data_IF_863444606481
#
_entry.id   IF_863444606481
#
_cell.length_a   1.000
_cell.length_b   1.000
_cell.length_c   1.000
_cell.angle_alpha   90.00
_cell.angle_beta   90.00
_cell.angle_gamma   90.00
#
_symmetry.space_group_name_H-M   'P 1'
#
loop_
_entity.id
_entity.type
_entity.pdbx_description
1 polymer ?
#
# COMPACT_ATOMS: atom_id res chain seq x y z
N UNK A 1 9.16 2.53 -4.91
CA UNK A 1 8.67 3.26 -6.51
C UNK A 1 8.72 4.92 -5.92
N UNK A 2 7.90 5.40 -4.84
CA UNK A 2 8.16 7.04 -4.58
C UNK A 2 9.67 7.55 -4.73
N UNK A 3 10.46 6.96 -3.93
CA UNK A 3 11.87 7.36 -3.94
C UNK A 3 12.94 7.00 -5.11
N UNK A 4 12.28 6.34 -5.91
CA UNK A 4 12.89 5.87 -6.64
C UNK A 4 12.34 6.47 -8.34
N UNK A 5 11.47 7.61 -8.52
CA UNK A 5 11.13 7.78 -9.01
C UNK A 5 11.38 9.43 -8.96
N UNK A 6 11.38 9.56 -7.68
CA UNK A 6 12.41 11.33 -7.64
C UNK A 6 13.55 11.14 -7.90
N UNK A 7 14.29 9.96 -7.68
CA UNK A 7 15.75 10.20 -7.69
C UNK A 7 15.99 9.64 -9.62
N UNK A 8 15.51 9.39 -10.20
CA UNK A 8 15.06 9.13 -12.30
C UNK A 8 15.09 10.72 -12.21
N UNK A 9 13.97 11.52 -11.37
CA UNK A 9 14.04 12.89 -12.30
C UNK A 9 14.79 13.82 -12.18
N UNK A 10 15.35 13.69 -10.62
CA UNK A 10 15.30 15.05 -9.56
C UNK A 10 17.58 14.45 -9.77
N UNK A 11 18.10 13.27 -9.83
CA UNK A 11 19.46 12.91 -9.89
C UNK A 11 19.33 12.35 -11.46
N UNK A 12 19.10 12.77 -12.58
CA UNK A 12 19.34 12.48 -13.87
C UNK A 12 20.67 12.99 -14.58
N UNK A 13 21.62 12.16 -15.02
CA UNK A 13 22.84 12.65 -15.35
C UNK A 13 23.21 13.98 -15.98
N UNK A 14 21.86 14.25 -17.03
CA UNK A 14 21.45 15.53 -17.87
C UNK A 14 21.55 16.49 -16.53
N UNK A 15 20.51 16.36 -15.36
CA UNK A 15 20.91 17.61 -14.56
C UNK A 15 22.40 17.57 -13.81
N UNK A 16 22.94 16.92 -13.49
CA UNK A 16 24.47 17.10 -13.14
C UNK A 16 24.86 18.08 -14.48
N UNK A 17 25.14 17.87 -15.60
CA UNK A 17 26.00 18.11 -16.49
C UNK A 17 25.43 19.39 -16.80
N UNK A 18 24.08 19.85 -16.25
CA UNK A 18 23.48 20.92 -16.21
C UNK A 18 23.89 21.92 -14.97
N UNK A 19 23.77 21.60 -13.79
CA UNK A 19 24.78 22.27 -13.33
C UNK A 19 25.82 22.54 -13.15
N UNK A 20 26.72 21.77 -14.13
CA UNK A 20 28.07 22.16 -14.36
C UNK A 20 28.09 23.16 -15.42
N UNK A 21 27.21 23.15 -16.24
CA UNK A 21 26.78 24.34 -17.62
C UNK A 21 26.50 25.83 -16.68
N UNK A 22 26.21 25.83 -15.48
CA UNK A 22 25.25 26.85 -14.57
C UNK A 22 26.76 27.97 -14.31
N UNK A 23 27.66 27.15 -14.78
CA UNK A 23 29.06 27.77 -14.12
C UNK A 23 29.65 28.56 -15.24
N UNK A 24 29.39 28.17 -16.93
CA UNK A 24 29.29 28.29 -18.20
C UNK A 24 28.75 28.55 -18.50
N UNK A 25 28.34 30.63 -18.78
CA UNK A 25 27.09 31.15 -19.42
C UNK A 25 27.09 31.03 -21.18
N UNK A 26 26.23 30.58 -21.59
CA UNK A 26 25.59 30.57 -23.04
C UNK A 26 26.52 30.18 -24.10
N UNK A 27 26.28 29.15 -24.70
CA UNK A 27 26.02 29.19 -26.28
C UNK A 27 26.02 27.37 -27.21
N UNK A 28 25.43 27.64 -28.05
CA UNK A 28 24.89 25.99 -28.35
C UNK A 28 24.43 25.38 -28.47
N UNK A 29 22.64 25.46 -28.34
CA UNK A 29 22.02 24.54 -28.73
C UNK A 29 21.44 23.79 -30.19
N UNK A 30 21.85 24.30 -30.97
CA UNK A 30 21.54 23.95 -32.45
C UNK A 30 22.13 22.53 -33.30
N UNK A 31 22.44 22.00 -32.77
CA UNK A 31 24.07 21.32 -33.89
C UNK A 31 23.38 19.45 -34.14
N UNK A 32 22.34 18.95 -32.93
CA UNK A 32 21.80 17.72 -32.71
C UNK A 32 20.62 17.18 -33.49
N UNK A 33 20.10 17.77 -34.06
CA UNK A 33 18.80 17.46 -34.67
C UNK A 33 18.86 16.99 -36.04
N UNK A 34 19.84 16.47 -36.82
CA UNK A 34 19.93 16.60 -37.99
C UNK A 34 21.02 15.39 -38.60
N UNK A 35 21.17 14.23 -37.94
CA UNK A 35 21.86 13.30 -38.23
C UNK A 35 21.14 11.73 -38.16
N UNK A 36 19.70 11.56 -37.69
CA UNK A 36 19.90 10.11 -37.90
C UNK A 36 18.63 9.96 -38.39
N UNK A 37 18.27 9.73 -39.86
CA UNK A 37 17.72 9.42 -40.53
C UNK A 37 18.33 8.97 -41.84
N UNK A 38 18.34 7.60 -41.97
CA UNK A 38 18.62 6.96 -43.20
C UNK A 38 17.40 5.68 -43.14
N UNK A 39 16.78 5.79 -44.40
CA UNK A 39 15.82 4.45 -44.01
C UNK A 39 16.11 3.32 -44.62
N UNK A 40 17.05 2.87 -44.70
CA UNK A 40 17.08 1.28 -45.31
C UNK A 40 16.97 -0.48 -44.20
N UNK A 41 16.07 -0.28 -43.40
CA UNK A 41 15.99 -2.04 -43.61
C UNK A 41 14.94 -2.42 -42.90
N UNK A 42 14.41 -3.32 -43.63
CA UNK A 42 12.75 -4.02 -43.63
C UNK A 42 13.46 -5.16 -42.44
N UNK A 43 13.01 -4.87 -40.99
CA UNK A 43 12.68 -6.08 -40.03
C UNK A 43 11.88 -5.70 -39.03
N UNK A 44 10.44 -6.49 -38.95
CA UNK A 44 9.56 -7.24 -38.29
C UNK A 44 9.16 -6.49 -37.07
N UNK A 45 7.74 -6.22 -37.31
CA UNK A 45 6.63 -5.29 -36.87
C UNK A 45 6.49 -4.80 -35.43
N UNK A 46 7.17 -6.18 -34.42
CA UNK A 46 6.77 -6.50 -33.11
C UNK A 46 8.09 -6.54 -32.38
N UNK A 47 9.40 -6.08 -32.98
CA UNK A 47 10.73 -5.60 -32.59
C UNK A 47 10.83 -4.09 -32.20
N UNK A 48 10.24 -3.49 -33.14
CA UNK A 48 10.28 -2.13 -33.49
C UNK A 48 9.90 -1.14 -32.49
N UNK A 49 8.99 -1.94 -31.88
CA UNK A 49 7.75 -1.33 -30.82
C UNK A 49 8.71 -1.04 -29.22
N UNK A 50 9.59 -2.34 -29.25
CA UNK A 50 10.62 -2.50 -27.84
C UNK A 50 11.58 -1.65 -28.43
N UNK A 51 12.35 -1.79 -29.44
CA UNK A 51 13.32 -1.07 -29.25
C UNK A 51 12.79 0.76 -29.03
N UNK A 52 11.88 0.95 -30.06
CA UNK A 52 11.70 2.46 -29.68
C UNK A 52 10.97 2.82 -28.19
N UNK A 53 10.53 2.25 -27.24
CA UNK A 53 10.35 2.25 -26.01
C UNK A 53 11.62 2.37 -25.13
N UNK A 54 12.78 1.41 -25.29
CA UNK A 54 13.85 1.68 -24.88
C UNK A 54 14.64 3.35 -25.69
N UNK A 55 14.15 3.22 -26.77
CA UNK A 55 15.23 4.43 -27.12
C UNK A 55 13.93 5.50 -26.13
N UNK A 56 13.22 5.62 -26.24
CA UNK A 56 12.26 6.75 -25.53
C UNK A 56 12.41 6.28 -24.09
N UNK A 57 12.69 5.58 -23.41
CA UNK A 57 12.97 5.47 -21.71
C UNK A 57 14.72 5.70 -21.68
N UNK A 58 15.69 6.00 -22.38
CA UNK A 58 16.91 6.67 -22.75
C UNK A 58 16.68 7.86 -23.18
N UNK A 59 15.59 8.82 -23.95
CA UNK A 59 15.56 10.42 -24.03
C UNK A 59 14.90 10.72 -23.06
N UNK A 60 13.95 9.93 -22.33
CA UNK A 60 13.67 10.53 -20.64
C UNK A 60 14.30 11.09 -20.01
N UNK A 61 15.12 9.32 -20.04
CA UNK A 61 16.37 10.23 -18.40
C UNK A 61 17.23 10.81 -18.99
N UNK A 62 17.46 11.67 -20.33
CA UNK A 62 18.07 12.84 -20.96
C UNK A 62 17.89 14.25 -20.42
N UNK A 63 16.36 14.44 -20.33
CA UNK A 63 15.98 15.95 -20.16
C UNK A 63 15.85 16.18 -18.86
N UNK A 64 16.53 16.68 -17.87
CA UNK A 64 16.73 16.79 -16.58
C UNK A 64 14.94 17.72 -16.55
N UNK A 65 14.60 17.52 -15.72
CA UNK A 65 12.97 17.91 -15.26
C UNK A 65 12.93 17.73 -13.72
N UNK A 66 13.61 18.90 -13.15
CA UNK A 66 13.08 19.42 -11.75
C UNK A 66 12.05 19.38 -11.06
N UNK A 67 11.19 20.44 -11.96
CA UNK A 67 9.64 21.16 -12.17
C UNK A 67 9.26 19.65 -11.89
N UNK A 68 8.91 18.98 -12.88
CA UNK A 68 8.75 17.41 -12.57
C UNK A 68 8.48 16.86 -10.92
N UNK A 69 9.83 16.65 -10.50
CA UNK A 69 9.74 15.85 -9.26
C UNK A 69 9.57 16.64 -8.12
N UNK A 70 9.45 18.26 -8.23
CA UNK A 70 8.65 19.18 -6.96
C UNK A 70 7.31 19.21 -7.15
N UNK A 71 6.74 19.08 -8.35
CA UNK A 71 5.37 19.09 -8.66
C UNK A 71 4.51 17.59 -8.07
N UNK A 72 5.54 16.46 -8.35
CA UNK A 72 5.06 15.06 -8.35
C UNK A 72 5.20 14.97 -6.17
N UNK A 73 5.94 15.25 -5.44
CA UNK A 73 5.97 16.18 -4.22
C UNK A 73 5.06 16.91 -3.72
N UNK A 74 4.42 18.02 -4.14
CA UNK A 74 3.45 18.87 -4.03
C UNK A 74 2.25 18.71 -4.18
N UNK A 75 1.82 17.70 -5.38
CA UNK A 75 0.83 16.61 -5.53
C UNK A 75 0.63 15.52 -3.88
N UNK A 76 1.58 14.81 -4.35
CA UNK A 76 1.50 13.89 -3.10
C UNK A 76 1.45 14.45 -1.51
N UNK A 77 2.11 15.41 -0.91
CA UNK A 77 1.93 16.22 -0.22
C UNK A 77 0.54 16.47 -0.04
N UNK A 78 -0.06 17.30 -0.71
CA UNK A 78 -1.17 17.61 -1.33
C UNK A 78 -2.48 17.43 -0.87
N UNK A 79 -2.38 16.14 -1.67
CA UNK A 79 -3.68 15.47 -1.38
C UNK A 79 -3.38 14.46 -0.15
N UNK A 80 -2.24 14.26 0.77
CA UNK A 80 -2.41 13.76 1.89
C UNK A 80 -2.81 15.17 2.89
N UNK A 81 -2.11 16.24 2.67
CA UNK A 81 -2.32 17.32 3.69
C UNK A 81 -4.63 17.46 3.64
N UNK A 82 -4.92 17.58 2.30
CA UNK A 82 -6.20 17.80 2.63
C UNK A 82 -6.60 16.57 2.29
N UNK A 83 -6.71 15.18 2.30
CA UNK A 83 -7.55 14.34 3.31
C UNK A 83 -7.27 14.07 4.61
N UNK A 84 -6.50 14.77 5.05
CA UNK A 84 -5.97 14.40 6.30
C UNK A 84 -6.75 15.80 6.83
N UNK A 85 -7.26 17.01 6.16
CA UNK A 85 -7.43 18.25 6.94
C UNK A 85 -9.49 17.84 7.00
N UNK A 86 -10.01 17.02 5.22
CA UNK A 86 -11.32 16.85 5.70
C UNK A 86 -11.89 15.78 6.73
N UNK A 87 -10.37 15.08 6.82
CA UNK A 87 -10.81 13.67 7.81
C UNK A 87 -11.01 14.32 9.16
N UNK A 88 -10.49 15.17 9.43
CA UNK A 88 -10.21 15.90 10.61
C UNK A 88 -11.07 17.15 10.58
N UNK A 89 -12.45 17.23 9.87
CA UNK A 89 -13.34 18.31 10.19
C UNK A 89 -14.25 17.58 10.70
N UNK A 90 -14.46 16.06 11.07
CA UNK A 90 -15.36 15.49 11.47
C UNK A 90 -15.54 15.91 13.05
N UNK A 91 -14.50 16.79 13.46
CA UNK A 91 -14.23 16.81 14.96
C UNK A 91 -14.28 18.70 15.10
N UNK A 92 -14.58 18.97 14.25
CA UNK A 92 -14.37 20.48 14.39
C UNK A 92 -16.39 20.96 14.69
N UNK A 93 -16.16 22.29 15.36
CA UNK A 93 -17.72 23.06 15.75
C UNK A 93 -18.44 23.37 14.44
N UNK A 94 -17.57 23.20 13.72
CA UNK A 94 -17.95 24.41 12.21
C UNK A 94 -19.23 23.19 11.54
N UNK A 95 -20.20 23.43 10.97
CA UNK A 95 -21.13 23.17 10.20
C UNK A 95 -22.23 22.10 10.79
N UNK A 96 -23.24 21.34 10.64
CA UNK A 96 -24.53 20.56 10.72
C UNK A 96 -23.55 19.02 10.88
N UNK A 97 -23.70 18.30 12.00
CA UNK A 97 -23.20 17.04 11.97
C UNK A 97 -23.54 16.26 10.83
N UNK A 98 -24.42 16.39 10.22
CA UNK A 98 -24.58 15.17 9.17
C UNK A 98 -23.93 15.41 7.91
N UNK A 99 -23.59 16.78 7.62
CA UNK A 99 -22.56 17.77 6.65
C UNK A 99 -21.22 17.43 7.23
N UNK A 100 -21.11 16.93 8.70
CA UNK A 100 -19.53 17.03 8.98
C UNK A 100 -19.32 15.53 8.32
N UNK A 101 -20.01 14.56 8.78
CA UNK A 101 -19.99 12.85 8.40
C UNK A 101 -20.08 13.04 7.68
N UNK A 102 -20.34 13.43 6.23
CA UNK A 102 -20.75 13.21 4.62
C UNK A 102 -19.09 13.75 4.30
N UNK A 103 -18.88 14.79 4.70
CA UNK A 103 -17.72 14.78 4.18
C UNK A 103 -16.19 14.62 4.59
N UNK A 104 -16.17 13.44 5.79
CA UNK A 104 -15.44 13.55 6.10
C UNK A 104 -15.11 11.66 5.57
N UNK A 105 -16.54 11.23 5.22
CA UNK A 105 -16.53 9.99 4.36
C UNK A 105 -16.44 9.53 3.41
N UNK A 106 -16.56 11.28 2.47
CA UNK A 106 -15.88 11.42 0.96
C UNK A 106 -14.70 12.17 0.69
N UNK A 107 -14.07 12.51 2.21
CA UNK A 107 -12.72 13.43 2.10
C UNK A 107 -11.55 12.76 1.64
N UNK A 108 -11.33 11.27 1.01
CA UNK A 108 -10.43 10.39 0.25
C UNK A 108 -10.93 10.80 -1.26
N UNK A 109 -12.09 10.27 -2.05
CA UNK A 109 -12.29 10.46 -3.48
C UNK A 109 -12.10 12.19 -3.67
N UNK A 110 -12.42 13.16 -2.53
CA UNK A 110 -12.66 14.57 -2.90
C UNK A 110 -11.28 15.02 -2.97
N UNK A 111 -10.32 14.70 -1.86
CA UNK A 111 -8.66 14.82 -2.09
C UNK A 111 -8.40 14.57 -3.44
N UNK A 112 -8.56 13.54 -4.04
CA UNK A 112 -8.56 13.23 -5.42
C UNK A 112 -8.42 13.50 -6.65
N UNK A 113 -9.80 13.84 -6.44
CA UNK A 113 -10.33 15.06 -7.09
C UNK A 113 -9.28 16.34 -7.52
N UNK A 114 -9.71 16.97 -6.53
CA UNK A 114 -9.42 18.40 -6.15
C UNK A 114 -8.21 18.26 -6.80
N UNK A 115 -7.40 17.47 -6.55
CA UNK A 115 -5.82 17.81 -6.40
C UNK A 115 -5.00 17.29 -8.09
N UNK A 116 -6.07 16.39 -8.70
CA UNK A 116 -5.79 16.06 -9.88
C UNK A 116 -6.45 17.04 -10.86
N UNK A 117 -7.84 18.07 -10.04
CA UNK A 117 -7.81 18.73 -10.61
C UNK A 117 -7.08 19.98 -11.24
N UNK A 118 -6.25 20.34 -9.92
CA UNK A 118 -5.08 21.67 -9.58
C UNK A 118 -4.35 21.16 -10.78
N UNK A 119 -3.63 19.67 -10.59
CA UNK A 119 -2.23 19.44 -11.67
C UNK A 119 -3.14 19.24 -13.11
N UNK A 120 -3.95 18.85 -13.44
CA UNK A 120 -4.30 19.21 -14.76
C UNK A 120 -4.54 20.46 -15.24
N UNK A 121 -4.99 21.81 -14.33
CA UNK A 121 -5.67 23.16 -14.87
C UNK A 121 -4.43 23.78 -14.65
N UNK A 122 -3.71 23.48 -13.16
CA UNK A 122 -2.47 24.71 -12.90
C UNK A 122 -0.86 24.51 -13.25
N UNK A 123 -1.37 23.35 -13.85
CA UNK A 123 0.56 22.45 -14.10
C UNK A 123 0.10 21.87 -15.21
N UNK A 124 -0.46 22.14 -16.27
CA UNK A 124 -0.49 21.52 -17.31
C UNK A 124 0.65 21.60 -18.49
N UNK A 125 1.44 22.70 -18.16
CA UNK A 125 2.62 23.35 -18.79
C UNK A 125 3.64 22.22 -18.76
N UNK A 126 3.63 21.43 -17.07
CA UNK A 126 4.60 20.62 -16.78
C UNK A 126 3.93 18.53 -16.79
N UNK A 127 5.51 18.36 -17.77
CA UNK A 127 4.82 16.32 -17.57
C UNK A 127 5.05 16.35 -16.38
N UNK A 128 3.94 14.97 -16.20
CA UNK A 128 3.31 14.33 -14.85
C UNK A 128 2.64 13.18 -15.62
N UNK A 129 3.39 11.85 -15.14
CA UNK A 129 3.59 10.79 -15.62
C UNK A 129 1.90 9.87 -15.84
N UNK A 130 1.50 9.61 -16.60
CA UNK A 130 -0.27 9.04 -16.45
C UNK A 130 0.56 7.77 -16.66
N UNK A 131 -0.97 6.47 -16.54
CA UNK A 131 -1.07 5.29 -16.81
C UNK A 131 -0.54 4.85 -18.27
N UNK A 132 0.51 3.98 -18.44
CA UNK A 132 0.43 3.53 -19.53
C UNK A 132 -1.04 2.97 -19.77
N UNK A 133 -1.24 3.33 -21.03
CA UNK A 133 -2.54 2.51 -22.06
C UNK A 133 -2.55 1.14 -21.86
N UNK A 134 -3.24 0.51 -21.31
CA UNK A 134 -3.61 -0.76 -21.42
C UNK A 134 -3.33 -1.74 -23.01
N UNK A 135 -2.06 -1.89 -22.60
CA UNK A 135 -1.45 -2.82 -23.84
C UNK A 135 -1.86 -4.88 -24.23
N UNK A 136 -2.63 -4.93 -24.70
CA UNK A 136 -2.55 -6.40 -25.50
C UNK A 136 -2.73 -7.19 -24.16
N UNK A 137 -4.29 -7.63 -23.74
CA UNK A 137 -4.03 -8.72 -23.03
C UNK A 137 -4.39 -9.86 -23.43
N UNK A 138 -3.23 -10.87 -24.43
CA UNK A 138 -3.04 -11.60 -24.56
C UNK A 138 -3.08 -13.15 -23.38
N UNK A 139 -4.45 -13.93 -23.91
CA UNK A 139 -4.74 -14.94 -23.04
C UNK A 139 -4.15 -16.41 -23.86
N UNK A 140 -2.73 -16.29 -23.20
CA UNK A 140 -1.83 -17.10 -23.42
C UNK A 140 -2.20 -18.92 -22.55
N UNK A 141 -2.01 -19.99 -22.82
CA UNK A 141 -2.20 -20.63 -22.11
C UNK A 141 -0.67 -21.05 -21.39
N UNK A 142 -0.53 -21.15 -20.49
CA UNK A 142 0.59 -21.35 -19.55
C UNK A 142 1.21 -22.49 -20.34
N UNK A 143 2.52 -22.57 -21.22
CA UNK A 143 3.25 -23.69 -21.96
C UNK A 143 4.26 -24.49 -20.92
N UNK A 144 3.52 -25.10 -19.91
CA UNK A 144 3.79 -26.23 -19.25
C UNK A 144 4.79 -27.45 -20.03
N UNK A 145 5.04 -27.66 -21.20
CA UNK A 145 5.23 -28.49 -22.18
C UNK A 145 6.73 -28.82 -22.28
N UNK A 146 7.81 -27.18 -22.58
CA UNK A 146 8.43 -26.75 -22.37
C UNK A 146 9.56 -27.05 -21.31
N UNK A 147 9.19 -27.61 -20.02
CA UNK A 147 9.69 -27.11 -18.49
C UNK A 147 10.60 -28.15 -18.50
N UNK A 148 12.14 -27.84 -18.00
CA UNK A 148 13.30 -29.37 -17.71
C UNK A 148 12.83 -29.92 -16.25
N UNK A 149 12.75 -30.93 -15.97
CA UNK A 149 12.55 -31.67 -15.09
C UNK A 149 13.14 -30.81 -13.31
N UNK A 150 14.26 -30.40 -13.89
CA UNK A 150 14.73 -28.85 -12.93
C UNK A 150 14.25 -27.94 -12.75
N UNK A 151 13.18 -27.55 -13.41
CA UNK A 151 12.19 -26.66 -13.43
C UNK A 151 11.03 -27.05 -12.85
N UNK A 152 10.65 -27.74 -12.75
CA UNK A 152 9.45 -28.86 -12.47
C UNK A 152 9.69 -29.15 -10.25
N UNK A 153 10.71 -29.39 -10.05
CA UNK A 153 11.20 -29.30 -8.92
C UNK A 153 11.36 -27.92 -8.57
N UNK A 154 12.08 -27.19 -8.91
CA UNK A 154 12.53 -25.56 -8.19
C UNK A 154 10.78 -25.16 -8.14
N UNK A 155 10.41 -25.12 -9.06
CA UNK A 155 8.72 -24.53 -9.28
C UNK A 155 7.83 -25.02 -7.88
N UNK A 156 8.49 -26.43 -7.69
CA UNK A 156 7.28 -27.25 -6.37
C UNK A 156 7.43 -26.46 -4.95
N UNK A 157 9.10 -26.18 -5.33
CA UNK A 157 9.75 -25.60 -3.74
C UNK A 157 8.85 -24.19 -3.60
N UNK A 158 9.06 -23.61 -4.96
CA UNK A 158 8.72 -21.87 -4.88
C UNK A 158 7.33 -22.07 -4.66
N UNK A 159 6.60 -22.83 -5.32
CA UNK A 159 5.12 -22.73 -5.24
C UNK A 159 4.21 -23.13 -3.50
N UNK A 160 5.35 -23.96 -3.03
CA UNK A 160 4.79 -24.43 -1.47
C UNK A 160 5.57 -23.06 -0.30
N UNK A 161 6.46 -22.32 -1.19
CA UNK A 161 6.83 -20.98 0.23
C UNK A 161 5.51 -20.01 -0.44
N UNK A 162 4.88 -20.07 -1.64
CA UNK A 162 4.09 -18.83 -2.32
C UNK A 162 2.40 -19.24 -1.44
N UNK A 163 2.41 -20.69 -1.12
CA UNK A 163 1.37 -20.93 -1.01
C UNK A 163 1.10 -20.80 0.91
N UNK A 164 2.08 -21.27 1.33
CA UNK A 164 2.53 -20.34 2.76
C UNK A 164 2.11 -18.85 2.94
N UNK A 165 2.68 -18.11 1.76
CA UNK A 165 1.93 -16.62 2.03
C UNK A 165 0.63 -16.79 1.53
N UNK A 166 -0.08 -16.71 0.67
CA UNK A 166 -1.51 -17.03 0.56
C UNK A 166 -1.92 -17.36 1.84
N UNK A 167 -1.62 -18.35 2.29
CA UNK A 167 -2.24 -18.91 3.56
C UNK A 167 -2.16 -18.08 4.97
N UNK A 168 -0.98 -17.48 4.93
CA UNK A 168 -0.09 -16.63 6.14
C UNK A 168 -1.46 -15.08 5.81
N UNK A 169 -1.31 -14.46 4.97
CA UNK A 169 -2.16 -13.28 4.14
C UNK A 169 -3.48 -13.41 4.23
N UNK A 170 -4.17 -14.59 3.91
CA UNK A 170 -5.38 -14.89 4.15
C UNK A 170 -5.69 -15.09 5.55
N UNK A 171 -5.24 -15.80 6.48
CA UNK A 171 -5.68 -15.72 7.35
C UNK A 171 -5.27 -14.52 8.44
N UNK A 172 -4.48 -13.92 8.59
CA UNK A 172 -3.96 -12.63 8.79
C UNK A 172 -5.28 -11.42 8.75
N UNK A 173 -5.59 -11.54 7.39
CA UNK A 173 -6.36 -10.67 7.15
C UNK A 173 -7.83 -10.96 7.68
N UNK A 174 -8.05 -12.02 7.44
CA UNK A 174 -9.67 -12.38 8.13
C UNK A 174 -9.58 -12.66 9.21
N UNK A 175 -8.71 -12.69 10.52
CA UNK A 175 -8.35 -12.40 11.52
C UNK A 175 -8.39 -10.66 12.28
N UNK A 176 -8.04 -10.08 11.32
CA UNK A 176 -8.05 -8.70 11.66
C UNK A 176 -10.01 -8.49 11.43
N UNK A 177 -10.29 -8.62 10.08
CA UNK A 177 -11.26 -8.33 9.79
C UNK A 177 -12.43 -8.94 11.11
N UNK A 178 -12.51 -10.61 11.67
CA UNK A 178 -12.71 -10.73 12.41
C UNK A 178 -12.42 -10.80 14.06
N UNK A 179 -12.40 -9.50 14.11
CA UNK A 179 -11.61 -9.12 15.34
C UNK A 179 -13.20 -8.98 16.26
N UNK A 180 -12.95 -9.32 17.94
CA UNK A 180 -14.09 -9.10 18.04
C UNK A 180 -14.63 -7.32 18.63
N UNK A 181 -13.74 -6.83 18.12
CA UNK A 181 -13.95 -5.34 18.21
C UNK A 181 -14.56 -4.95 17.22
N UNK A 182 -14.73 -5.22 15.70
CA UNK A 182 -15.31 -5.03 14.78
C UNK A 182 -17.21 -5.72 15.18
N UNK A 183 -17.36 -6.16 16.06
CA UNK A 183 -19.10 -7.00 16.45
C UNK A 183 -19.39 -7.40 15.28
N UNK A 184 -18.92 -8.35 14.38
CA UNK A 184 -19.43 -8.50 13.10
C UNK A 184 -20.41 -10.12 13.70
N UNK A 185 -21.64 -10.15 12.92
CA UNK A 185 -22.85 -11.10 13.37
C UNK A 185 -22.45 -12.47 12.84
N UNK A 186 -22.10 -12.42 11.37
CA UNK A 186 -21.65 -14.05 11.24
C UNK A 186 -20.93 -14.28 11.50
N UNK A 187 -20.70 -15.83 11.90
CA UNK A 187 -19.37 -16.39 11.87
C UNK A 187 -18.27 -16.36 11.38
N UNK A 188 -16.89 -17.10 11.09
CA UNK A 188 -15.95 -17.03 10.28
C UNK A 188 -16.27 -18.43 10.02
N UNK A 189 -15.10 -18.30 7.91
CA UNK A 189 -15.59 -19.42 7.41
C UNK A 189 -14.10 -19.73 6.57
N UNK A 190 -12.80 -19.44 7.57
CA UNK A 190 -11.60 -19.09 7.41
C UNK A 190 -11.16 -20.47 6.09
N UNK A 191 -11.73 -21.81 6.29
CA UNK A 191 -11.38 -23.07 5.08
C UNK A 191 -11.96 -22.66 4.31
N UNK A 192 -13.54 -22.28 4.11
CA UNK A 192 -14.44 -22.49 2.80
C UNK A 192 -13.34 -21.07 1.68
N UNK A 193 -13.09 -20.06 3.06
CA UNK A 193 -12.45 -18.66 2.18
C UNK A 193 -10.85 -19.12 1.30
N UNK A 194 -10.17 -19.88 2.01
CA UNK A 194 -8.99 -20.86 1.70
C UNK A 194 -9.05 -21.09 0.60
N UNK A 195 -10.14 -22.44 0.13
CA UNK A 195 -10.44 -23.32 -0.64
C UNK A 195 -10.50 -22.41 -1.76
N UNK A 196 -11.20 -21.51 -2.23
CA UNK A 196 -11.83 -20.81 -3.01
C UNK A 196 -10.65 -19.63 -3.51
N UNK A 197 -9.96 -19.25 -2.53
CA UNK A 197 -8.58 -18.25 -2.78
C UNK A 197 -7.65 -19.32 -3.63
N UNK A 198 -7.29 -20.44 -3.26
CA UNK A 198 -6.72 -21.49 -3.50
C UNK A 198 -7.44 -21.70 -5.59
N UNK A 199 -8.59 -22.12 -5.19
CA UNK A 199 -9.40 -22.83 -6.41
C UNK A 199 -8.97 -21.63 -8.02
N UNK A 200 -9.18 -20.12 -7.55
CA UNK A 200 -9.15 -18.96 -8.15
C UNK A 200 -7.49 -18.74 -8.66
N UNK A 201 -7.09 -18.89 -8.00
CA UNK A 201 -5.50 -18.45 -7.91
C UNK A 201 -5.15 -20.13 -9.14
N UNK A 202 -5.31 -21.16 -8.60
CA UNK A 202 -4.87 -22.12 -9.80
C UNK A 202 -5.51 -21.73 -10.72
N UNK A 203 -6.97 -21.60 -11.04
CA UNK A 203 -7.29 -21.22 -12.71
C UNK A 203 -6.64 -19.78 -13.50
N UNK A 204 -6.12 -18.34 -12.70
CA UNK A 204 -5.61 -17.50 -12.49
C UNK A 204 -4.32 -17.72 -13.14
N UNK A 205 -2.95 -18.50 -12.55
CA UNK A 205 -1.81 -19.23 -13.29
C UNK A 205 -2.39 -20.00 -14.17
N UNK A 206 -3.09 -20.85 -14.53
CA UNK A 206 -3.07 -21.38 -15.86
C UNK A 206 -3.40 -20.47 -16.97
N UNK A 207 -4.26 -19.26 -17.11
CA UNK A 207 -4.20 -17.80 -17.91
C UNK A 207 -2.85 -17.42 -18.21
N UNK A 208 -2.10 -17.27 -17.15
CA UNK A 208 -0.97 -16.87 -16.89
C UNK A 208 -1.65 -15.27 -16.44
N UNK A 209 -2.57 -15.17 -15.63
CA UNK A 209 -3.21 -13.69 -14.80
C UNK A 209 -2.59 -13.59 -13.84
N UNK A 210 -2.10 -12.40 -13.35
CA UNK A 210 -1.61 -12.18 -12.02
C UNK A 210 -2.59 -13.09 -10.73
N UNK A 211 -2.06 -13.56 -9.73
CA UNK A 211 -2.74 -14.27 -8.63
C UNK A 211 -3.30 -13.21 -7.46
N UNK A 212 -4.13 -13.46 -7.18
CA UNK A 212 -4.84 -12.52 -6.28
C UNK A 212 -4.85 -13.43 -4.86
N UNK A 213 -4.80 -12.11 -3.59
CA UNK A 213 -4.67 -12.57 -2.28
C UNK A 213 -5.13 -11.33 -1.58
N UNK A 214 -5.63 -11.84 -0.25
CA UNK A 214 -5.84 -11.23 0.42
C UNK A 214 -5.38 -9.87 1.09
N UNK A 215 -5.84 -8.77 0.63
CA UNK A 215 -4.98 -7.35 1.09
C UNK A 215 -5.58 -6.68 2.23
N UNK A 216 -4.46 -6.86 2.97
CA UNK A 216 -4.36 -6.01 4.46
C UNK A 216 -5.08 -5.32 5.17
N UNK A 217 -4.60 -3.88 4.36
CA UNK A 217 -5.43 -2.74 5.10
C UNK A 217 -6.40 -2.56 3.82
N UNK A 218 -6.78 -2.99 2.89
CA UNK A 218 -7.93 -2.94 2.33
C UNK A 218 -9.45 -3.57 2.88
N UNK A 219 -9.38 -4.78 3.31
CA UNK A 219 -10.17 -5.47 3.77
C UNK A 219 -10.31 -4.95 5.47
N UNK A 220 -9.62 -4.43 6.07
CA UNK A 220 -10.53 -3.64 7.40
C UNK A 220 -11.28 -2.29 7.34
N UNK A 221 -9.82 -1.64 6.24
CA UNK A 221 -10.87 -0.60 6.40
C UNK A 221 -12.20 -0.63 5.66
N UNK A 222 -12.43 -1.51 4.45
CA UNK A 222 -13.48 -1.74 3.78
C UNK A 222 -14.73 -2.10 5.10
N UNK A 223 -14.52 -2.66 5.96
CA UNK A 223 -15.08 -3.58 7.05
C UNK A 223 -16.01 -2.14 7.83
N UNK A 224 -14.61 -0.96 7.85
CA UNK A 224 -14.58 0.02 9.06
C UNK A 224 -15.56 0.62 7.97
N UNK A 225 -15.54 0.96 6.92
CA UNK A 225 -16.28 2.08 6.56
C UNK A 225 -18.07 1.34 6.27
N UNK A 226 -17.94 0.03 6.73
CA UNK A 226 -19.44 -0.34 6.82
C UNK A 226 -20.11 -0.02 8.41
N UNK A 227 -19.08 -0.20 9.15
CA UNK A 227 -19.19 0.04 10.84
C UNK A 227 -19.43 1.10 11.02
N UNK A 228 -21.05 1.21 12.02
CA UNK A 228 -21.00 2.51 13.10
C UNK A 228 -20.56 3.18 13.87
N UNK A 229 -19.24 3.78 14.07
CA UNK A 229 -18.89 4.12 15.15
C UNK A 229 -19.83 5.46 16.08
N UNK A 230 -19.69 5.15 17.33
CA UNK A 230 -19.98 6.18 18.50
C UNK A 230 -19.11 6.47 18.75
N UNK A 231 -18.89 7.88 19.48
CA UNK A 231 -18.23 7.97 20.82
C UNK A 231 -18.55 7.87 21.70
N UNK A 232 -17.93 6.63 22.72
CA UNK A 232 -18.60 6.62 23.74
C UNK A 232 -17.31 7.42 24.83
N UNK A 233 -18.16 7.83 26.10
CA UNK A 233 -16.96 8.13 27.23
C UNK A 233 -16.98 6.74 28.32
N UNK A 234 -15.84 6.47 27.86
CA UNK A 234 -15.16 5.08 29.07
C UNK A 234 -14.54 5.45 29.69
N UNK A 235 -14.54 5.14 30.71
CA UNK A 235 -13.13 5.74 31.73
C UNK A 235 -13.24 7.19 32.00
N UNK A 236 -13.40 8.40 31.43
CA UNK A 236 -13.64 9.60 31.07
C UNK A 236 -12.64 9.91 30.02
N UNK A 237 -12.56 8.61 29.04
CA UNK A 237 -11.77 9.18 27.49
C UNK A 237 -12.75 8.88 26.43
N UNK A 238 -12.74 9.70 25.56
CA UNK A 238 -13.94 9.36 24.46
C UNK A 238 -12.85 8.83 23.62
N UNK A 239 -13.90 7.43 23.41
CA UNK A 239 -13.19 6.26 22.52
C UNK A 239 -14.46 6.52 21.68
N UNK A 240 -13.74 5.88 20.41
CA UNK A 240 -14.94 5.40 19.48
C UNK A 240 -14.66 4.00 19.55
N UNK A 241 -16.01 3.42 19.82
CA UNK A 241 -16.37 2.46 19.86
C UNK A 241 -17.66 1.65 18.76
N UNK A 242 -17.01 0.53 17.72
CA UNK A 242 -17.91 0.21 16.98
C UNK A 242 -19.17 -0.77 17.35
N UNK A 243 -19.91 0.13 17.10
CA UNK A 243 -21.54 -0.32 17.90
C UNK A 243 -22.28 -1.51 16.97
N UNK A 244 -22.48 -1.28 15.62
CA UNK A 244 -22.80 -1.89 14.65
C UNK A 244 -22.04 -2.21 13.26
N UNK A 245 -22.16 -3.38 13.07
CA UNK A 245 -21.17 -3.70 11.63
C UNK A 245 -22.40 -3.94 10.30
N UNK A 246 -22.51 -3.29 9.34
CA UNK A 246 -23.49 -3.85 8.07
C UNK A 246 -22.68 -4.82 7.10
N UNK A 247 -23.12 -6.00 7.63
CA UNK A 247 -22.47 -6.84 6.53
C UNK A 247 -23.34 -6.73 5.63
N UNK A 248 -22.36 -6.49 4.28
CA UNK A 248 -23.17 -6.87 2.80
C UNK A 248 -22.38 -7.44 1.85
N UNK A 249 -22.87 -7.70 0.55
CA UNK A 249 -22.42 -8.64 -0.65
C UNK A 249 -22.06 -7.66 -1.45
N UNK A 250 -23.22 -6.60 -2.04
CA UNK A 250 -23.37 -5.54 -2.66
C UNK A 250 -22.35 -4.28 -2.80
N UNK A 251 -21.53 -4.51 -1.92
CA UNK A 251 -20.55 -3.47 -2.48
C UNK A 251 -19.04 -3.93 -2.65
N UNK A 252 -19.07 -5.16 -2.53
CA UNK A 252 -17.66 -5.62 -2.88
C UNK A 252 -18.19 -6.18 -4.55
N UNK A 253 -19.49 -6.36 -4.91
CA UNK A 253 -20.03 -6.70 -6.30
C UNK A 253 -19.73 -5.47 -6.94
N UNK A 254 -20.21 -4.32 -6.54
CA UNK A 254 -20.44 -3.12 -6.91
C UNK A 254 -18.86 -2.99 -7.43
N UNK A 255 -18.09 -3.03 -6.00
CA UNK A 255 -16.62 -2.63 -6.53
C UNK A 255 -16.18 -3.62 -7.48
N UNK A 256 -15.99 -4.68 -7.55
CA UNK A 256 -15.55 -5.32 -8.80
C UNK A 256 -16.23 -5.07 -10.41
N UNK A 257 -17.46 -4.83 -10.14
CA UNK A 257 -18.06 -4.10 -11.29
C UNK A 257 -17.94 -2.67 -12.04
N UNK A 258 -17.31 -1.75 -10.61
CA UNK A 258 -16.75 -0.53 -11.31
C UNK A 258 -15.18 -0.96 -11.78
N UNK A 259 -14.53 -1.56 -10.96
CA UNK A 259 -12.85 -2.42 -11.37
C UNK A 259 -12.73 -2.87 -13.09
N UNK A 260 -13.91 -3.35 -13.08
CA UNK A 260 -14.13 -4.28 -14.42
C UNK A 260 -14.11 -2.93 -15.42
N UNK A 261 -15.16 -2.35 -15.25
CA UNK A 261 -15.56 -0.56 -16.00
C UNK A 261 -14.66 -0.13 -16.31
N UNK A 262 -13.80 0.67 -14.85
CA UNK A 262 -12.76 1.08 -14.93
C UNK A 262 -11.61 0.64 -16.29
N UNK A 263 -11.73 -0.39 -16.36
CA UNK A 263 -10.80 -0.59 -17.70
C UNK A 263 -11.22 0.12 -19.02
N UNK A 264 -12.17 0.43 -19.23
CA UNK A 264 -12.98 1.04 -20.39
C UNK A 264 -12.53 2.53 -20.21
N UNK A 265 -12.87 2.54 -18.67
CA UNK A 265 -12.35 4.72 -18.52
C UNK A 265 -10.70 4.58 -18.75
N UNK A 266 -10.10 3.72 -18.62
CA UNK A 266 -8.64 4.28 -18.52
C UNK A 266 -8.23 5.18 -19.65
N UNK A 267 -8.67 4.90 -21.02
CA UNK A 267 -7.87 6.08 -21.74
C UNK A 267 -8.88 7.04 -21.40
N UNK A 268 -9.99 8.04 -21.17
CA UNK A 268 -10.82 8.49 -20.76
C UNK A 268 -11.37 8.28 -19.89
N UNK A 269 -11.56 9.22 -18.82
CA UNK A 269 -11.03 10.22 -17.85
C UNK A 269 -9.91 10.13 -16.71
N UNK A 270 -9.59 8.36 -16.72
CA UNK A 270 -8.47 8.09 -15.51
C UNK A 270 -7.25 8.72 -15.58
N UNK A 271 -7.25 8.56 -17.24
CA UNK A 271 -5.45 9.08 -17.42
C UNK A 271 -5.20 10.61 -17.07
N UNK A 272 -5.98 11.12 -16.71
CA UNK A 272 -6.19 12.95 -16.19
C UNK A 272 -5.56 12.51 -14.67
N UNK A 273 -5.75 11.63 -13.86
CA UNK A 273 -5.52 11.34 -12.53
C UNK A 273 -3.81 11.09 -12.31
N UNK A 274 -3.00 11.94 -12.05
CA UNK A 274 -1.42 12.49 -11.87
C UNK A 274 -0.88 10.53 -10.92
N UNK A 275 0.06 9.95 -11.35
CA UNK A 275 0.30 8.83 -10.39
C UNK A 275 1.08 9.45 -9.45
N UNK A 276 1.45 10.85 -8.99
CA UNK A 276 1.83 11.15 -7.76
C UNK A 276 0.80 11.75 -6.64
N UNK A 277 -0.84 11.98 -7.02
CA UNK A 277 -1.90 12.00 -6.33
C UNK A 277 -2.51 10.75 -5.54
N UNK A 278 -2.08 9.64 -6.42
CA UNK A 278 -2.89 8.15 -6.29
C UNK A 278 -1.11 7.82 -5.16
N UNK A 279 0.14 8.49 -5.13
CA UNK A 279 1.04 7.82 -4.48
C UNK A 279 0.46 8.49 -3.05
N UNK A 280 0.11 10.09 -3.00
CA UNK A 280 -0.54 10.44 -1.57
C UNK A 280 -1.74 10.53 -1.45
N UNK A 281 -2.85 9.05 -2.01
CA UNK A 281 -3.66 8.32 -1.71
C UNK A 281 -3.05 7.27 -0.68
N UNK A 282 -2.20 6.42 -1.32
CA UNK A 282 -1.81 5.36 -0.71
C UNK A 282 -1.26 6.13 0.43
N UNK A 283 -0.40 6.72 0.73
CA UNK A 283 0.27 7.19 1.84
C UNK A 283 -0.58 8.01 2.95
N UNK A 284 -1.72 8.22 2.74
CA UNK A 284 -3.26 8.73 3.63
C UNK A 284 -3.30 7.14 4.00
N UNK A 285 -3.38 6.54 3.37
CA UNK A 285 -4.22 4.78 3.41
C UNK A 285 -2.75 4.02 4.97
N UNK A 286 -1.33 4.58 4.27
CA UNK A 286 -0.81 3.71 5.31
C UNK A 286 -0.90 4.54 6.67
N UNK A 287 -0.92 6.02 6.97
CA UNK A 287 -0.92 6.95 8.15
C UNK A 287 -1.90 6.11 8.27
N UNK A 288 -3.35 6.48 8.00
CA UNK A 288 -4.76 6.11 8.64
C UNK A 288 -4.88 4.91 9.04
N UNK A 289 -3.84 3.53 8.52
CA UNK A 289 -3.93 2.28 8.45
C UNK A 289 -3.00 2.04 10.27
N UNK A 290 -2.13 2.82 10.58
CA UNK A 290 -1.68 2.50 11.53
C UNK A 290 -2.44 3.27 12.59
N UNK A 291 -3.82 4.00 12.49
CA UNK A 291 -4.35 4.72 13.66
C UNK A 291 -5.52 3.43 14.24
N UNK A 292 -5.07 2.57 15.59
CA UNK A 292 -5.64 1.23 15.97
C UNK A 292 -4.90 0.60 16.08
N UNK A 293 -3.61 -0.03 15.33
CA UNK A 293 -2.96 -0.68 16.06
C UNK A 293 -2.24 -0.37 17.18
N UNK A 294 -3.01 -1.79 18.48
CA UNK A 294 -2.13 -1.54 19.61
C UNK A 294 -0.32 -1.97 19.48
N UNK A 295 0.18 -2.23 18.60
CA UNK A 295 1.53 -1.84 18.74
C UNK A 295 1.70 -0.45 18.33
N UNK A 296 1.34 0.24 17.53
CA UNK A 296 1.70 1.76 17.13
C UNK A 296 1.60 2.58 18.52
N UNK A 297 0.16 2.32 19.00
CA UNK A 297 -0.23 2.70 20.24
C UNK A 297 1.15 2.99 21.31
N UNK A 298 1.62 1.31 21.81
CA UNK A 298 2.33 1.43 22.46
C UNK A 298 3.77 2.04 22.28
N UNK A 299 3.75 2.24 21.08
CA UNK A 299 5.12 2.78 20.27
C UNK A 299 4.85 3.98 20.63
N UNK A 300 3.97 4.90 20.58
CA UNK A 300 3.15 6.28 20.57
C UNK A 300 3.74 6.52 22.70
N UNK A 301 3.52 5.11 23.22
CA UNK A 301 3.82 5.64 24.99
C UNK A 301 5.30 5.65 25.37
N UNK A 302 6.19 5.07 24.10
CA UNK A 302 7.61 5.04 24.58
C UNK A 302 8.20 6.72 24.74
N UNK A 303 7.68 7.29 23.62
CA UNK A 303 7.78 8.87 23.70
C UNK A 303 6.64 9.60 24.49
N UNK A 304 6.00 9.33 24.48
CA UNK A 304 4.41 10.05 25.71
C UNK A 304 5.48 10.30 27.00
N UNK A 305 5.23 11.23 28.13
CA UNK A 305 5.51 11.27 29.31
C UNK A 305 4.55 10.89 30.15
N UNK A 306 5.50 10.01 30.83
CA UNK A 306 4.68 9.31 32.25
C UNK A 306 3.56 9.76 32.76
N UNK A 307 3.32 11.16 33.11
CA UNK A 307 2.27 11.82 33.73
C UNK A 307 1.09 11.99 33.04
N UNK A 308 0.86 12.00 31.59
CA UNK A 308 0.00 11.80 30.33
C UNK A 308 -0.24 10.55 29.92
N UNK A 309 0.14 9.60 30.58
CA UNK A 309 -0.19 7.94 29.74
C UNK A 309 -1.94 8.28 30.27
N UNK A 310 -2.47 7.85 29.32
CA UNK A 310 -4.15 7.61 29.08
C UNK A 310 -4.37 6.38 30.18
N UNK A 311 -5.54 6.46 30.93
CA UNK A 311 -5.77 5.24 32.05
C UNK A 311 -6.50 4.37 31.19
N UNK A 312 -5.62 3.40 30.38
CA UNK A 312 -6.35 2.53 29.62
C UNK A 312 -5.92 1.21 30.37
N UNK A 313 -6.88 0.10 30.36
CA UNK A 313 -6.95 -1.02 31.21
C UNK A 313 -5.80 -1.64 31.10
N UNK A 314 -4.59 -1.69 30.12
CA UNK A 314 -3.54 -2.58 30.45
C UNK A 314 -2.33 -2.05 31.03
N UNK A 315 -2.44 -0.07 30.78
CA UNK A 315 -1.83 0.32 32.25
C UNK A 315 -1.64 0.25 33.23
N UNK A 316 -3.12 0.53 33.88
CA UNK A 316 -3.71 -0.25 35.32
C UNK A 316 -3.00 -1.60 36.00
N UNK A 317 -2.94 -2.35 35.04
CA UNK A 317 -2.58 -4.07 34.97
C UNK A 317 -0.97 -4.22 35.36
N UNK A 318 -0.32 -3.96 34.49
CA UNK A 318 1.14 -3.89 34.05
C UNK A 318 1.97 -2.59 34.42
N UNK A 319 3.16 -3.45 35.49
CA UNK A 319 3.94 -2.02 35.23
C UNK A 319 4.95 -1.92 34.22
N UNK A 320 4.65 -0.49 34.00
CA UNK A 320 5.36 0.24 32.96
C UNK A 320 6.40 -0.12 32.34
N UNK A 321 7.73 -0.20 32.67
CA UNK A 321 9.12 -0.98 32.78
C UNK A 321 8.55 -2.81 31.88
N UNK A 322 7.76 -3.55 32.07
CA UNK A 322 7.46 -4.14 31.63
C UNK A 322 6.41 -4.30 29.83
N UNK A 323 5.86 -3.38 29.98
CA UNK A 323 4.93 -2.51 28.92
C UNK A 323 6.50 -2.10 28.36
N UNK A 324 7.23 -1.56 28.76
CA UNK A 324 8.30 -0.70 27.91
C UNK A 324 9.15 -2.03 26.69
N UNK A 325 9.84 -2.87 27.85
CA UNK A 325 10.10 -4.09 27.05
C UNK A 325 9.60 -4.94 26.60
N UNK A 326 8.43 -5.31 26.41
CA UNK A 326 7.62 -5.62 25.72
C UNK A 326 7.52 -5.02 24.23
N UNK A 327 7.40 -3.77 24.15
CA UNK A 327 7.51 -2.89 22.91
C UNK A 327 8.54 -2.88 22.40
N UNK A 328 9.98 -2.71 22.97
CA UNK A 328 11.34 -2.68 22.60
C UNK A 328 11.38 -4.04 21.83
N UNK A 329 10.65 -5.42 22.30
CA UNK A 329 10.87 -6.70 21.62
C UNK A 329 10.26 -6.67 20.41
N UNK A 330 8.93 -6.11 20.17
CA UNK A 330 8.10 -5.87 19.45
C UNK A 330 9.14 -5.14 17.98
N UNK A 331 9.04 -3.88 18.15
CA UNK A 331 10.48 -3.05 17.76
C UNK A 331 11.08 -3.51 17.02
N UNK A 332 12.04 -4.60 17.95
CA UNK A 332 13.29 -5.51 17.13
C UNK A 332 12.85 -6.48 16.38
N UNK A 333 11.50 -6.75 16.87
CA UNK A 333 11.00 -8.06 15.60
C UNK A 333 10.58 -8.06 14.49
N UNK A 334 10.02 -6.03 14.63
CA UNK A 334 9.49 -5.70 13.41
C UNK A 334 10.67 -5.24 12.46
N UNK A 335 12.01 -4.57 13.30
CA UNK A 335 13.37 -3.99 12.34
C UNK A 335 13.65 -5.46 11.86
N UNK A 336 14.29 -6.77 12.06
CA UNK A 336 14.34 -7.81 11.72
C UNK A 336 13.26 -8.34 10.45
N UNK A 337 12.14 -8.31 10.83
CA UNK A 337 11.36 -8.26 9.74
C UNK A 337 11.61 -7.72 8.72
N UNK A 338 11.74 -6.23 8.87
CA UNK A 338 11.70 -4.73 7.40
C UNK A 338 13.40 -5.44 6.89
N UNK A 339 14.68 -5.68 7.75
CA UNK A 339 15.53 -5.99 7.08
C UNK A 339 15.19 -6.75 5.61
N UNK A 340 15.09 -8.14 6.80
CA UNK A 340 14.51 -9.56 5.43
C UNK A 340 13.98 -9.11 4.02
N UNK A 341 12.85 -8.31 4.57
CA UNK A 341 11.36 -7.91 3.46
C UNK A 341 12.23 -6.81 2.91
N UNK A 342 13.14 -5.90 2.97
CA UNK A 342 13.61 -5.10 1.96
C UNK A 342 15.06 -5.28 1.70
N UNK A 343 15.16 -6.52 2.00
CA UNK A 343 16.69 -7.35 1.29
C UNK A 343 16.32 -7.09 0.14
N UNK A 344 18.23 -7.00 -0.33
CA UNK A 344 17.92 -6.43 -2.41
C UNK A 344 18.21 -8.17 -2.74
N UNK A 345 18.25 -9.28 -1.80
CA UNK A 345 18.61 -9.99 -2.16
C UNK A 345 16.69 -11.52 -2.24
N UNK A 346 16.79 -11.58 -3.83
CA UNK A 346 15.58 -12.50 -4.60
C UNK A 346 14.71 -13.50 -3.61
N UNK A 347 16.10 -14.10 -3.13
CA UNK A 347 16.33 -15.40 -2.49
C UNK A 347 15.55 -14.76 -0.84
N UNK A 348 15.70 -14.16 -0.22
CA UNK A 348 15.70 -14.05 0.50
C UNK A 348 14.37 -13.05 1.28
N UNK A 349 13.41 -12.07 -0.29
CA UNK A 349 11.95 -12.13 -0.37
C UNK A 349 11.53 -12.86 -1.00
N UNK A 350 11.62 -14.24 -1.05
CA UNK A 350 10.96 -14.98 -1.10
C UNK A 350 10.77 -16.12 -0.14
N UNK A 351 11.67 -15.87 0.62
CA UNK A 351 11.61 -16.48 2.06
C UNK A 351 10.81 -16.20 3.38
N UNK A 352 10.59 -14.96 2.81
CA UNK A 352 9.63 -14.10 3.87
C UNK A 352 8.84 -14.88 4.51
N UNK A 353 7.90 -15.70 3.98
CA UNK A 353 6.60 -15.65 4.35
C UNK A 353 6.80 -16.86 5.34
N UNK A 354 8.24 -17.88 5.02
CA UNK A 354 8.43 -18.66 6.54
C UNK A 354 8.74 -18.16 7.39
N UNK A 355 9.61 -16.49 7.31
CA UNK A 355 10.16 -16.09 8.42
C UNK A 355 9.05 -15.66 9.02
N UNK A 356 7.99 -14.87 8.96
CA UNK A 356 6.54 -14.91 9.39
C UNK A 356 6.16 -16.04 10.14
N UNK A 357 6.30 -17.14 9.31
CA UNK A 357 5.88 -18.29 10.50
C UNK A 357 6.22 -18.91 11.32
N UNK A 358 8.09 -18.43 10.99
CA UNK A 358 8.69 -18.99 12.09
C UNK A 358 8.88 -17.86 13.26
N UNK A 359 8.04 -16.89 13.58
CA UNK A 359 8.11 -15.88 14.10
C UNK A 359 7.07 -15.85 15.25
N UNK A 360 5.76 -16.88 15.01
CA UNK A 360 4.82 -17.11 15.60
C UNK A 360 5.39 -18.28 16.63
N UNK A 361 5.92 -18.96 16.54
CA UNK A 361 6.48 -19.81 17.94
C UNK A 361 7.59 -19.30 18.40
N UNK A 362 8.25 -18.93 17.76
CA UNK A 362 9.29 -17.33 18.69
C UNK A 362 8.39 -16.93 19.96
N UNK A 363 7.26 -16.07 19.40
CA UNK A 363 6.57 -15.16 19.82
C UNK A 363 5.79 -16.11 21.76
N UNK A 364 5.11 -17.76 21.31
CA UNK A 364 4.64 -18.62 22.03
C UNK A 364 5.57 -19.14 23.12
N UNK A 365 7.25 -19.04 22.69
CA UNK A 365 8.26 -19.98 23.26
C UNK A 365 9.34 -19.23 24.44
N UNK A 366 9.48 -17.95 23.54
CA UNK A 366 10.56 -17.06 24.23
C UNK A 366 9.44 -15.71 25.17
N UNK A 367 8.71 -15.16 24.76
CA UNK A 367 8.16 -13.95 25.44
C UNK A 367 7.24 -14.47 26.86
N UNK A 368 7.20 -15.87 26.77
CA UNK A 368 6.38 -15.70 28.48
C UNK A 368 7.61 -16.34 29.15
N UNK A 369 9.12 -16.45 28.53
CA UNK A 369 10.06 -17.08 29.33
C UNK A 369 10.70 -15.18 30.13
N UNK A 370 10.72 -14.18 29.67
CA UNK A 370 11.05 -12.73 30.19
C UNK A 370 10.12 -12.00 30.77
N UNK A 371 8.48 -12.43 30.36
CA UNK A 371 7.59 -11.56 30.63
C UNK A 371 6.68 -12.45 31.29
N UNK A 372 5.59 -12.38 32.80
CA UNK A 372 5.01 -12.99 33.16
C UNK A 372 3.77 -13.60 32.67
N UNK A 373 2.84 -14.76 32.15
CA UNK A 373 1.85 -14.69 31.55
C UNK A 373 0.29 -13.64 31.51
N UNK A 374 0.42 -13.19 33.08
CA UNK A 374 -0.95 -11.96 33.98
C UNK A 374 -0.16 -11.08 33.30
N UNK A 375 0.86 -10.76 32.41
CA UNK A 375 1.08 -9.41 32.24
C UNK A 375 0.84 -9.38 30.44
N UNK A 376 1.16 -10.54 30.26
CA UNK A 376 0.68 -10.87 28.61
C UNK A 376 -0.67 -10.84 27.89
N UNK A 377 -1.76 -11.35 29.23
CA UNK A 377 -2.65 -11.19 28.70
C UNK A 377 -3.11 -9.96 28.82
N UNK A 378 -3.03 -9.53 29.98
CA UNK A 378 -3.12 -7.75 29.46
C UNK A 378 -2.84 -6.95 28.70
N UNK A 379 -1.78 -7.56 28.25
CA UNK A 379 -1.02 -6.69 27.19
C UNK A 379 -1.86 -6.93 25.42
N UNK A 380 -2.36 -9.00 25.65
CA UNK A 380 -2.54 -8.87 24.17
C UNK A 380 -4.44 -9.22 23.96
N UNK A 381 -4.98 -8.28 25.21
CA UNK A 381 -6.52 -7.62 25.03
C UNK A 381 -7.48 -9.52 24.88
N UNK A 382 -6.95 -10.30 25.13
CA UNK A 382 -7.66 -11.63 25.81
C UNK A 382 -9.29 -10.97 26.98
N UNK A 383 -9.19 -9.56 27.44
CA UNK A 383 -9.93 -9.88 28.24
C UNK A 383 -11.10 -8.86 28.16
N UNK A 384 -11.56 -8.77 26.70
CA UNK A 384 -12.93 -8.48 26.83
C UNK A 384 -13.79 -9.31 25.44
#
# INVERSE_FOLDING_TARGET
NTSTDFKRFYFAPACEAQDNRTMAVMTDANRSMLAVLDPSSTANLSSTTQVYRDIEEEIESSVCRRETSLLFVLLMLGTLWLAITLYRFRRTPYLSQAKREALADYALPTAVILMSLIGSTVFDNIYVEKFPPLLDLHFEWARIDLLPWTGVLTSMGLGFTLSLLFFMDQNISAAMVMAPQNRLKKGAAYHYDLLIVGLLNGALTLYGLPMMHGVLPHSPLHARSLADIEERIEEGHLREVVVNSRETRVTAIVAHILVLLSLFLIPYPIAYIPRAVLNGLFLYMAVTSLDGLQVFERILLLVTEQNKYPPNHYIRRCPQRKIHQFTLLQICQLAIMCLFGFSPITIVEMLFPVLILLMIPFRHTIIPKYIEEKYLDALDGKGH
#
